data_IF_763885770751
#
_entry.id   IF_763885770751
#
_cell.length_a   1.000
_cell.length_b   1.000
_cell.length_c   1.000
_cell.angle_alpha   90.00
_cell.angle_beta   90.00
_cell.angle_gamma   90.00
#
_symmetry.space_group_name_H-M   'P 1'
#
loop_
_entity.id
_entity.type
_entity.pdbx_description
1 polymer ?
#
# COMPACT_ATOMS: atom_id res chain seq x y z
N UNK A 1 19.64 -20.49 13.33
CA UNK A 1 20.56 -19.80 12.70
C UNK A 1 20.77 -19.66 11.44
N UNK A 2 20.40 -19.37 10.06
CA UNK A 2 20.95 -19.45 8.81
C UNK A 2 21.98 -18.54 8.15
N UNK A 3 22.71 -17.90 9.57
CA UNK A 3 23.70 -17.21 9.25
C UNK A 3 24.72 -16.66 10.14
N UNK A 4 26.14 -16.39 9.50
CA UNK A 4 26.40 -16.37 10.65
C UNK A 4 26.47 -14.41 11.44
N UNK A 5 27.12 -14.26 12.75
CA UNK A 5 27.75 -12.89 12.87
C UNK A 5 28.18 -12.31 11.76
N UNK A 6 27.84 -11.53 11.48
CA UNK A 6 28.61 -10.16 10.46
C UNK A 6 28.15 -10.33 8.79
N UNK A 7 27.37 -11.25 8.97
CA UNK A 7 26.88 -11.51 7.25
C UNK A 7 25.49 -10.72 6.73
N UNK A 8 25.81 -9.46 5.77
CA UNK A 8 24.71 -8.73 5.42
C UNK A 8 23.49 -9.45 4.67
N UNK A 9 23.89 -10.51 4.43
CA UNK A 9 22.72 -11.28 3.23
C UNK A 9 22.50 -12.61 4.10
N UNK A 10 20.87 -13.12 3.90
CA UNK A 10 20.94 -14.61 4.55
C UNK A 10 20.99 -15.13 3.84
N UNK A 11 21.99 -16.45 4.24
CA UNK A 11 22.51 -17.78 3.50
C UNK A 11 21.01 -18.58 3.03
N UNK A 12 19.86 -18.62 3.39
CA UNK A 12 18.67 -18.82 2.88
C UNK A 12 18.51 -19.48 1.47
N UNK A 13 19.06 -18.51 0.29
CA UNK A 13 19.05 -18.88 -0.64
C UNK A 13 20.17 -19.49 -1.45
N UNK A 14 20.81 -20.30 -0.62
CA UNK A 14 22.48 -21.36 -0.97
C UNK A 14 22.41 -22.28 0.06
N UNK A 15 21.34 -22.58 0.71
CA UNK A 15 20.75 -23.37 1.65
C UNK A 15 19.69 -24.62 1.08
N UNK A 16 20.20 -25.76 0.68
CA UNK A 16 19.52 -26.79 0.07
C UNK A 16 18.55 -27.56 0.98
N UNK A 17 18.46 -27.31 2.43
CA UNK A 17 17.43 -28.19 2.96
C UNK A 17 16.06 -27.49 2.99
N UNK A 18 14.80 -28.92 3.22
CA UNK A 18 13.29 -28.46 2.87
C UNK A 18 13.32 -27.32 3.59
N UNK A 19 13.41 -27.11 4.82
CA UNK A 19 13.20 -25.93 5.57
C UNK A 19 14.08 -24.98 5.30
N UNK A 20 14.75 -24.37 4.34
CA UNK A 20 15.60 -22.90 4.24
C UNK A 20 14.71 -22.95 2.72
N UNK A 21 15.04 -23.94 1.82
CA UNK A 21 13.64 -23.92 0.35
C UNK A 21 12.26 -23.21 1.01
N UNK A 22 11.99 -23.72 1.64
CA UNK A 22 10.48 -23.23 2.14
C UNK A 22 9.88 -22.00 2.49
N UNK A 23 11.52 -21.78 3.31
CA UNK A 23 10.94 -20.21 3.93
C UNK A 23 11.84 -19.01 3.07
N UNK A 24 12.63 -19.67 1.90
CA UNK A 24 13.10 -18.87 0.79
C UNK A 24 11.79 -17.99 -0.15
N UNK A 25 11.30 -19.78 -0.36
CA UNK A 25 9.96 -19.43 -1.15
C UNK A 25 8.71 -18.63 -0.68
N UNK A 26 8.37 -18.68 0.84
CA UNK A 26 7.63 -17.96 1.83
C UNK A 26 8.34 -16.80 1.62
N UNK A 27 9.88 -16.45 1.93
CA UNK A 27 9.97 -14.95 1.68
C UNK A 27 9.98 -14.23 0.18
N UNK A 28 9.93 -14.95 -0.39
CA UNK A 28 9.74 -14.27 -1.75
C UNK A 28 8.53 -13.90 -2.26
N UNK A 29 7.66 -14.29 -1.64
CA UNK A 29 6.41 -13.61 -2.11
C UNK A 29 5.88 -12.86 -0.96
N UNK A 30 7.01 -11.64 -0.19
CA UNK A 30 7.05 -10.74 0.61
C UNK A 30 7.14 -9.42 -0.40
N UNK A 31 5.83 -8.93 -0.90
CA UNK A 31 6.10 -7.58 -1.19
C UNK A 31 5.54 -6.05 -0.45
N UNK A 32 7.18 -5.68 -0.52
CA UNK A 32 7.12 -4.17 0.01
C UNK A 32 7.24 -3.03 -0.86
N UNK A 33 5.77 -2.46 -0.50
CA UNK A 33 5.28 -1.48 -1.63
C UNK A 33 5.38 -0.24 -0.92
N UNK A 34 6.21 0.61 -2.18
CA UNK A 34 6.95 2.07 -1.50
C UNK A 34 6.28 3.12 -2.38
N UNK A 35 5.19 3.95 -1.86
CA UNK A 35 4.88 5.10 -2.92
C UNK A 35 5.15 5.82 -2.17
N UNK A 36 5.99 6.43 -1.37
CA UNK A 36 6.25 7.80 -1.00
C UNK A 36 7.07 8.64 -1.71
N UNK A 37 7.52 8.24 -2.61
CA UNK A 37 8.07 9.13 -4.05
C UNK A 37 7.19 9.69 -4.93
N UNK A 38 6.59 11.03 -4.25
CA UNK A 38 5.99 11.65 -5.40
C UNK A 38 6.06 13.17 -6.18
N UNK A 39 7.92 12.86 -6.06
CA UNK A 39 8.64 14.00 -6.59
C UNK A 39 8.45 14.08 -7.93
N UNK A 40 8.88 15.20 -8.80
CA UNK A 40 8.79 15.54 -10.50
C UNK A 40 9.50 13.98 -10.92
N UNK A 41 10.16 13.40 -10.21
CA UNK A 41 10.79 12.16 -11.23
C UNK A 41 10.39 11.15 -10.71
N UNK A 42 9.56 10.99 -9.61
CA UNK A 42 8.96 9.99 -9.41
C UNK A 42 8.77 8.83 -10.41
N UNK A 43 9.05 7.57 -9.96
CA UNK A 43 8.05 6.37 -10.53
C UNK A 43 7.11 6.10 -11.12
N UNK A 44 6.20 6.90 -10.21
CA UNK A 44 4.66 6.44 -10.16
C UNK A 44 4.54 7.99 -11.06
N UNK A 45 5.07 8.68 -11.76
CA UNK A 45 4.82 9.92 -12.96
C UNK A 45 5.48 9.37 -13.89
N UNK A 46 6.45 8.43 -14.34
CA UNK A 46 7.27 8.15 -15.01
C UNK A 46 6.21 7.43 -16.34
N UNK A 47 6.52 7.28 -17.50
CA UNK A 47 5.53 6.40 -18.72
C UNK A 47 5.99 4.83 -17.98
N UNK A 48 5.13 3.99 -18.16
CA UNK A 48 5.12 3.06 -18.12
C UNK A 48 5.35 2.06 -19.65
N UNK A 49 6.05 1.22 -19.14
CA UNK A 49 6.40 0.06 -20.96
C UNK A 49 5.18 -0.35 -20.72
N UNK A 50 4.68 -0.44 -21.73
CA UNK A 50 3.36 -1.20 -22.01
C UNK A 50 3.18 -2.45 -22.03
N UNK A 51 4.02 -3.60 -22.42
CA UNK A 51 3.99 -4.81 -21.69
C UNK A 51 4.38 -5.03 -20.27
N UNK A 52 4.46 -4.27 -19.46
CA UNK A 52 4.92 -4.29 -17.91
C UNK A 52 3.68 -4.10 -17.29
N UNK A 53 3.12 -4.82 -17.13
CA UNK A 53 1.61 -5.25 -16.42
C UNK A 53 1.14 -6.82 -15.81
N UNK A 54 2.09 -7.82 -15.32
CA UNK A 54 2.00 -8.60 -15.01
C UNK A 54 1.55 -9.07 -13.63
N UNK A 55 2.46 -7.85 -13.05
CA UNK A 55 1.97 -7.36 -11.64
C UNK A 55 2.43 -5.93 -11.16
N UNK A 56 1.88 -5.36 -10.38
CA UNK A 56 2.28 -4.36 -9.89
C UNK A 56 3.46 -3.81 -9.49
N UNK A 57 4.37 -3.03 -9.95
CA UNK A 57 5.82 -3.30 -8.90
C UNK A 57 5.41 -2.47 -7.56
N UNK A 58 6.42 -2.62 -7.08
CA UNK A 58 6.36 -2.07 -5.23
C UNK A 58 6.48 -0.54 -5.44
N UNK A 59 7.45 0.34 -6.31
CA UNK A 59 7.69 1.72 -6.47
C UNK A 59 6.66 2.40 -7.29
N UNK A 60 5.71 1.39 -8.11
CA UNK A 60 4.59 1.88 -8.94
C UNK A 60 5.02 2.40 -10.45
N UNK A 61 6.08 2.04 -11.10
CA UNK A 61 6.80 2.45 -11.90
C UNK A 61 5.93 2.08 -13.43
N UNK A 62 5.05 0.72 -13.19
CA UNK A 62 4.36 0.44 -13.84
C UNK A 62 2.87 0.76 -14.04
N UNK A 63 2.41 1.35 -12.88
CA UNK A 63 0.87 1.99 -12.45
C UNK A 63 0.19 2.24 -14.01
N UNK A 64 0.67 2.83 -14.98
CA UNK A 64 -0.31 2.98 -16.41
C UNK A 64 -0.51 1.83 -16.66
N UNK A 65 1.01 1.32 -17.17
CA UNK A 65 0.38 -0.13 -18.05
C UNK A 65 -0.34 -1.26 -17.32
N UNK A 66 0.10 -1.25 -15.80
CA UNK A 66 -1.14 -2.41 -15.17
C UNK A 66 -2.32 -2.06 -14.99
N UNK A 67 -3.12 -1.10 -15.18
CA UNK A 67 -4.59 -0.25 -15.07
C UNK A 67 -4.62 0.06 -16.44
N UNK A 68 -3.93 -0.23 -17.44
CA UNK A 68 -4.38 -0.26 -18.70
C UNK A 68 -4.19 -1.80 -19.14
N UNK A 69 -3.87 -2.48 -18.90
CA UNK A 69 -4.45 -4.20 -19.22
C UNK A 69 -5.41 -4.39 -17.93
N UNK A 70 -5.62 -3.88 -16.93
CA UNK A 70 -6.52 -4.24 -16.05
C UNK A 70 -8.14 -3.50 -16.62
N UNK A 71 -7.80 -2.41 -17.15
CA UNK A 71 -9.41 -1.95 -18.21
C UNK A 71 -9.79 -2.98 -18.86
N UNK A 72 -9.08 -3.55 -19.72
CA UNK A 72 -9.27 -4.57 -21.11
C UNK A 72 -9.69 -5.88 -20.27
N UNK A 73 -8.99 -6.58 -19.18
CA UNK A 73 -8.60 -8.18 -18.73
C UNK A 73 -10.03 -8.16 -18.04
N UNK A 74 -10.07 -7.10 -16.98
CA UNK A 74 -10.64 -7.04 -15.65
C UNK A 74 -11.72 -5.91 -15.57
N UNK A 75 -12.37 -5.61 -16.27
CA UNK A 75 -13.08 -4.23 -16.29
C UNK A 75 -14.18 -3.77 -14.96
N UNK A 76 -14.92 -4.59 -14.33
CA UNK A 76 -15.34 -4.21 -12.82
C UNK A 76 -14.21 -3.52 -12.19
N UNK A 77 -12.91 -5.28 -11.85
CA UNK A 77 -12.08 -3.72 -10.96
C UNK A 77 -11.60 -2.90 -11.32
N UNK A 78 -11.69 -2.31 -12.73
CA UNK A 78 -11.16 -1.16 -13.00
C UNK A 78 -11.98 0.04 -12.57
N UNK A 79 -13.33 -0.36 -12.84
CA UNK A 79 -14.49 0.12 -12.63
C UNK A 79 -14.23 0.49 -11.02
N UNK A 80 -14.42 -0.68 -9.86
CA UNK A 80 -14.36 -0.10 -8.74
C UNK A 80 -13.16 0.27 -8.41
N UNK A 81 -12.00 0.62 -8.88
CA UNK A 81 -10.89 1.40 -8.64
C UNK A 81 -10.62 2.68 -9.10
N UNK A 82 -11.45 3.45 -10.31
CA UNK A 82 -12.05 4.45 -10.46
C UNK A 82 -13.11 4.76 -9.57
N UNK A 83 -14.05 4.40 -9.22
CA UNK A 83 -15.14 4.95 -8.58
C UNK A 83 -14.65 4.96 -7.11
N UNK A 84 -13.82 3.98 -6.29
CA UNK A 84 -13.17 4.67 -5.49
C UNK A 84 -11.96 6.05 -5.36
N UNK A 85 -11.28 5.94 -6.16
CA UNK A 85 -10.77 6.94 -6.60
C UNK A 85 -11.35 8.69 -6.74
N UNK A 86 -12.33 8.36 -7.54
CA UNK A 86 -13.16 9.82 -7.90
C UNK A 86 -14.39 9.69 -6.32
N UNK A 87 -14.63 8.83 -5.38
CA UNK A 87 -14.93 8.85 -3.99
C UNK A 87 -14.45 9.79 -2.64
N UNK A 88 -12.82 10.22 -3.07
CA UNK A 88 -11.71 10.98 -2.95
C UNK A 88 -11.50 12.21 -3.22
N UNK A 89 -10.92 11.81 -4.51
CA UNK A 89 -10.77 13.68 -5.66
C UNK A 89 -12.15 13.13 -6.98
N UNK A 90 -13.14 13.96 -5.76
CA UNK A 90 -14.08 14.13 -7.12
C UNK A 90 -14.19 14.82 -7.94
N UNK A 91 -13.09 15.60 -8.31
CA UNK A 91 -12.52 16.50 -9.84
C UNK A 91 -12.09 15.23 -10.89
N UNK A 92 -11.49 13.68 -10.15
CA UNK A 92 -11.48 13.24 -11.02
C UNK A 92 -12.20 12.24 -12.06
N UNK A 93 -12.05 12.22 -12.84
CA UNK A 93 -13.85 11.61 -13.93
C UNK A 93 -13.48 10.04 -14.29
N UNK A 94 -12.21 9.94 -15.21
CA UNK A 94 -11.66 8.87 -15.58
C UNK A 94 -10.37 8.45 -15.64
N UNK A 95 -9.33 7.62 -15.67
CA UNK A 95 -8.06 7.60 -16.38
C UNK A 95 -8.84 7.49 -18.24
N UNK A 96 -7.59 7.98 -18.86
CA UNK A 96 -7.49 7.81 -20.14
C UNK A 96 -6.16 7.44 -20.83
N UNK A 97 -6.27 5.98 -20.46
CA UNK A 97 -4.86 5.20 -20.41
C UNK A 97 -5.06 4.55 -22.04
N UNK A 98 -3.65 4.90 -22.94
CA UNK A 98 -3.50 4.60 -23.98
C UNK A 98 -2.15 4.64 -24.72
N UNK A 99 -1.78 3.73 -25.67
CA UNK A 99 -0.67 3.92 -25.98
C UNK A 99 0.28 5.52 -26.36
N UNK A 100 1.25 6.10 -26.03
CA UNK A 100 1.42 7.18 -26.38
C UNK A 100 2.01 7.26 -28.22
N UNK A 101 0.89 8.19 -29.07
CA UNK A 101 1.14 8.31 -30.14
C UNK A 101 2.64 8.42 -30.98
N UNK A 102 3.48 9.23 -29.80
CA UNK A 102 5.31 9.08 -30.67
C UNK A 102 5.49 8.46 -30.30
N UNK A 103 5.21 7.58 -29.34
CA UNK A 103 6.17 6.50 -28.22
C UNK A 103 5.32 5.06 -28.12
N UNK A 104 4.61 4.73 -29.62
CA UNK A 104 3.82 3.26 -28.61
C UNK A 104 3.98 2.42 -28.25
N UNK A 105 5.81 2.22 -27.58
CA UNK A 105 5.90 1.15 -26.67
C UNK A 105 5.76 1.61 -25.19
N UNK A 106 4.86 3.14 -24.89
CA UNK A 106 4.55 3.22 -23.69
C UNK A 106 3.18 4.23 -23.36
N UNK A 107 2.87 3.93 -21.93
CA UNK A 107 1.83 4.36 -21.44
C UNK A 107 2.10 5.12 -20.50
N UNK A 108 1.06 6.58 -20.62
CA UNK A 108 1.54 7.62 -19.91
C UNK A 108 0.25 7.30 -18.36
N UNK A 109 -0.18 7.78 -17.15
CA UNK A 109 -1.31 7.73 -16.58
C UNK A 109 -2.05 9.15 -16.74
N UNK A 110 -2.61 9.13 -18.07
CA UNK A 110 -3.56 10.17 -18.46
C UNK A 110 -5.04 10.00 -17.66
N UNK A 111 -5.44 11.55 -17.10
CA UNK A 111 -6.99 11.24 -16.66
C UNK A 111 -7.26 12.66 -16.95
N UNK A 112 -8.56 12.49 -16.92
CA UNK A 112 -9.40 13.45 -17.09
C UNK A 112 -10.33 13.73 -16.22
N UNK A 113 -10.58 15.20 -16.28
CA UNK A 113 -11.77 16.20 -15.09
C UNK A 113 -12.75 16.17 -15.40
N UNK A 114 -13.54 15.99 -14.38
CA UNK A 114 -14.97 16.67 -14.32
C UNK A 114 -15.50 17.85 -14.70
N UNK A 115 -16.37 17.33 -15.85
CA UNK A 115 -16.45 18.71 -16.77
C UNK A 115 -15.94 19.39 -17.54
N UNK A 116 -14.26 18.88 -17.77
CA UNK A 116 -13.17 19.15 -18.47
C UNK A 116 -13.26 18.20 -19.69
N UNK A 117 -13.17 18.78 -20.99
CA UNK A 117 -12.83 17.37 -21.74
C UNK A 117 -10.89 18.00 -22.10
N UNK A 118 -10.33 18.59 -21.01
CA UNK A 118 -8.97 18.59 -21.12
C UNK A 118 -7.99 17.49 -20.08
N UNK A 119 -7.13 16.91 -21.48
CA UNK A 119 -6.45 15.80 -20.36
C UNK A 119 -5.33 16.40 -19.65
N UNK A 120 -5.23 15.21 -18.55
CA UNK A 120 -4.17 15.70 -17.54
C UNK A 120 -3.24 14.55 -17.60
N UNK A 121 -1.98 14.36 -16.74
CA UNK A 121 -1.27 13.59 -16.38
C UNK A 121 -0.69 13.89 -15.13
N UNK A 122 0.28 12.36 -15.07
CA UNK A 122 0.29 12.15 -13.23
C UNK A 122 0.44 14.00 -13.02
N UNK A 123 1.67 14.46 -13.24
CA UNK A 123 2.22 15.41 -12.66
C UNK A 123 1.39 16.78 -12.07
N UNK A 124 0.06 16.71 -12.98
CA UNK A 124 -1.08 17.70 -12.35
C UNK A 124 -1.98 16.88 -10.81
N UNK A 125 -1.57 15.35 -10.81
CA UNK A 125 -2.10 14.79 -9.27
C UNK A 125 -1.37 15.43 -8.14
N UNK A 126 -2.19 16.22 -7.12
CA UNK A 126 -1.37 16.26 -5.59
C UNK A 126 -1.15 14.95 -5.62
N UNK A 127 0.25 15.01 -4.43
CA UNK A 127 1.10 13.77 -3.83
C UNK A 127 0.16 12.69 -3.27
N UNK A 128 -0.34 13.31 -2.72
CA UNK A 128 -1.72 12.28 -1.49
C UNK A 128 -2.84 11.65 -2.80
N UNK A 129 -3.56 12.36 -3.84
CA UNK A 129 -3.89 12.00 -4.88
C UNK A 129 -3.48 10.82 -5.95
N UNK A 130 -1.95 11.10 -6.00
CA UNK A 130 -1.35 9.95 -6.69
C UNK A 130 -1.28 9.27 -6.05
N UNK A 131 -0.80 9.02 -4.41
CA UNK A 131 -0.31 7.76 -3.89
C UNK A 131 -1.63 7.18 -3.67
N UNK A 132 -2.95 7.76 -3.28
CA UNK A 132 -4.42 7.37 -3.06
C UNK A 132 -4.49 6.35 -4.09
N UNK A 133 -4.31 6.60 -5.73
CA UNK A 133 -4.77 6.03 -6.92
C UNK A 133 -3.32 4.72 -6.90
N UNK A 134 -2.24 4.44 -6.67
CA UNK A 134 -1.27 3.63 -6.09
C UNK A 134 -1.91 2.70 -5.83
N UNK A 135 -2.35 2.88 -4.02
CA UNK A 135 -2.72 1.95 -3.07
C UNK A 135 -4.09 1.22 -3.32
N UNK A 136 -5.14 1.91 -4.27
CA UNK A 136 -6.58 1.89 -4.39
C UNK A 136 -6.15 0.66 -5.70
N UNK A 137 -5.32 1.19 -6.64
CA UNK A 137 -4.75 -0.15 -7.24
C UNK A 137 -4.21 -1.23 -6.88
N UNK A 138 -3.38 -1.22 -5.78
CA UNK A 138 -2.70 -2.49 -5.21
C UNK A 138 -3.75 -3.03 -4.28
N UNK A 139 -4.69 -2.27 -3.88
CA UNK A 139 -5.64 -3.01 -2.91
C UNK A 139 -6.79 -3.66 -3.25
N UNK A 140 -7.00 -3.23 -4.86
CA UNK A 140 -8.16 -3.15 -5.42
C UNK A 140 -8.38 -4.33 -6.98
N UNK A 141 -6.73 -4.36 -6.79
CA UNK A 141 -6.59 -6.04 -8.29
C UNK A 141 -7.29 -6.61 -8.11
N UNK A 142 -7.39 -7.59 -9.16
CA UNK A 142 -7.75 -8.78 -9.18
C UNK A 142 -7.20 -9.86 -8.57
N UNK A 143 -5.92 -9.58 -8.64
CA UNK A 143 -4.58 -11.18 -7.83
C UNK A 143 -4.13 -9.90 -6.99
N UNK A 144 -4.71 -10.26 -5.20
CA UNK A 144 -3.34 -9.77 -4.47
C UNK A 144 -2.14 -10.50 -4.38
N UNK A 145 -0.61 -9.71 -3.88
CA UNK A 145 0.40 -10.40 -3.60
C UNK A 145 -0.50 -11.66 -2.46
N UNK A 146 -0.14 -12.62 -2.39
CA UNK A 146 -0.32 -13.01 -0.52
C UNK A 146 0.53 -12.58 0.21
N UNK A 147 1.35 -11.67 0.45
CA UNK A 147 1.35 -10.68 1.28
C UNK A 147 1.82 -9.26 0.99
N UNK A 148 1.59 -8.33 1.61
CA UNK A 148 1.12 -7.06 1.19
C UNK A 148 1.88 -6.05 2.92
N UNK A 149 2.97 -5.33 2.30
CA UNK A 149 4.05 -4.53 3.55
C UNK A 149 4.07 -3.04 3.08
N UNK A 150 3.16 -2.50 3.73
CA UNK A 150 2.97 -0.91 3.71
C UNK A 150 3.39 -0.57 4.43
N UNK A 151 4.37 0.47 4.03
CA UNK A 151 5.16 1.82 5.17
C UNK A 151 4.51 3.11 5.11
N UNK A 152 3.64 3.26 6.36
CA UNK A 152 3.46 4.86 6.14
C UNK A 152 2.39 5.00 4.57
N UNK A 153 1.57 4.27 4.76
CA UNK A 153 0.50 4.47 3.67
C UNK A 153 -0.44 5.65 3.40
N UNK A 154 -0.51 5.75 4.76
CA UNK A 154 -1.78 7.18 4.61
C UNK A 154 -0.77 8.43 4.95
N UNK A 155 0.58 8.76 4.66
CA UNK A 155 1.46 9.82 4.57
C UNK A 155 0.63 10.80 3.45
N UNK A 156 0.30 11.99 3.43
CA UNK A 156 -0.09 13.04 2.78
C UNK A 156 -2.05 12.58 2.20
N UNK A 157 -2.28 11.69 3.00
CA UNK A 157 -3.89 11.33 2.45
C UNK A 157 -4.68 12.43 3.63
N UNK A 158 -5.98 12.98 2.85
CA UNK A 158 -7.09 13.53 4.00
C UNK A 158 -7.21 12.31 4.69
N UNK A 159 -8.07 12.88 6.00
CA UNK A 159 -8.44 11.45 7.11
C UNK A 159 -9.48 10.79 6.25
N UNK A 160 -10.43 11.15 5.38
CA UNK A 160 -11.61 10.82 4.55
C UNK A 160 -11.02 9.55 3.73
N UNK A 161 -9.62 9.74 3.43
CA UNK A 161 -8.60 9.31 2.36
C UNK A 161 -8.42 7.91 3.35
N UNK A 162 -7.95 8.13 4.55
CA UNK A 162 -7.34 7.24 5.43
C UNK A 162 -8.65 6.26 5.85
N UNK A 163 -9.92 6.58 6.14
CA UNK A 163 -10.93 5.94 6.03
C UNK A 163 -11.14 5.22 5.01
N UNK A 164 -10.84 5.21 4.00
CA UNK A 164 -10.94 4.62 2.41
C UNK A 164 -10.44 3.60 2.73
N UNK A 165 -8.98 4.19 2.99
CA UNK A 165 -7.91 3.06 2.68
C UNK A 165 -7.81 2.11 3.75
N UNK A 166 -7.88 2.41 5.04
CA UNK A 166 -8.18 1.30 5.85
C UNK A 166 -9.42 0.23 5.70
N UNK A 167 -10.59 0.89 4.96
CA UNK A 167 -11.75 -0.02 4.64
C UNK A 167 -10.72 -0.87 3.24
N UNK A 168 -10.21 -0.35 2.06
CA UNK A 168 -9.78 -1.39 1.10
C UNK A 168 -8.66 -2.61 2.28
N UNK A 169 -7.89 -1.76 3.02
CA UNK A 169 -6.84 -2.85 3.71
C UNK A 169 -7.85 -3.88 4.20
N UNK A 170 -8.88 -4.04 5.18
CA UNK A 170 -9.64 -4.40 5.79
C UNK A 170 -10.28 -5.90 4.99
N UNK A 171 -10.89 -5.30 3.62
CA UNK A 171 -11.29 -6.09 2.92
C UNK A 171 -9.76 -7.37 1.87
N UNK A 172 -9.04 -6.22 1.60
CA UNK A 172 -7.88 -7.25 1.51
C UNK A 172 -7.41 -7.99 2.14
N UNK A 173 -7.44 -7.76 3.36
CA UNK A 173 -6.71 -9.16 4.43
C UNK A 173 -7.68 -10.26 4.59
N UNK A 174 -9.02 -10.11 3.57
CA UNK A 174 -9.20 -11.98 3.67
C UNK A 174 -8.95 -12.22 2.65
N UNK A 175 -7.97 -12.17 2.20
CA UNK A 175 -7.31 -12.55 0.77
C UNK A 175 -5.74 -12.88 0.61
N UNK A 176 -5.51 -11.78 1.38
CA UNK A 176 -3.64 -11.80 1.60
C UNK A 176 -3.45 -10.79 3.07
N UNK A 177 -2.56 -11.76 3.64
CA UNK A 177 -1.82 -11.09 4.80
C UNK A 177 -1.20 -9.43 3.98
N UNK A 178 -1.83 -8.87 5.10
CA UNK A 178 -1.39 -7.04 4.71
C UNK A 178 -0.68 -6.48 6.29
N UNK A 179 0.71 -6.06 6.43
CA UNK A 179 1.69 -5.82 7.45
C UNK A 179 1.28 -4.27 6.91
N UNK A 180 1.28 -3.41 7.90
CA UNK A 180 1.13 -1.73 7.69
C UNK A 180 1.80 -1.84 8.80
N UNK A 181 2.98 -0.77 8.58
CA UNK A 181 4.09 0.09 9.74
C UNK A 181 3.38 1.56 9.64
N UNK A 182 2.68 2.35 10.47
CA UNK A 182 2.17 3.60 10.88
C UNK A 182 2.40 4.24 11.77
N UNK A 183 2.78 5.34 12.18
CA UNK A 183 2.58 6.46 12.72
C UNK A 183 1.26 7.34 13.32
N UNK A 184 0.67 6.60 12.53
CA UNK A 184 -0.70 7.58 12.21
C UNK A 184 -1.93 7.37 12.89
N UNK A 185 -2.14 8.28 14.02
CA UNK A 185 -3.53 7.83 15.21
C UNK A 185 -4.45 7.59 14.44
N UNK A 186 -4.97 8.56 13.44
CA UNK A 186 -6.06 8.38 12.30
C UNK A 186 -5.86 7.14 11.75
N UNK A 187 -5.45 6.56 11.45
CA UNK A 187 -5.08 5.07 10.38
C UNK A 187 -5.78 4.13 12.08
N UNK A 188 -4.17 4.17 12.99
CA UNK A 188 -4.05 3.30 14.03
C UNK A 188 -5.89 2.95 14.21
N UNK A 189 -6.73 4.35 14.85
CA UNK A 189 -8.35 4.51 15.01
C UNK A 189 -9.10 3.56 14.13
N UNK A 190 -9.00 3.32 12.54
CA UNK A 190 -9.37 2.81 11.71
C UNK A 190 -9.70 1.10 12.13
N UNK A 191 -8.81 0.53 13.85
CA UNK A 191 -8.31 -0.78 13.63
C UNK A 191 -8.84 -1.29 14.97
N UNK A 192 -9.18 -2.74 14.91
CA UNK A 192 -9.39 -2.86 16.16
C UNK A 192 -8.12 -3.46 17.04
N UNK A 193 -8.09 -3.54 18.61
CA UNK A 193 -7.04 -3.47 18.81
C UNK A 193 -6.06 -4.77 19.03
N UNK A 194 -6.88 -6.05 18.16
CA UNK A 194 -6.17 -7.62 18.21
C UNK A 194 -5.63 -7.27 17.28
N UNK A 195 -5.62 -6.03 16.05
CA UNK A 195 -5.08 -6.15 14.44
C UNK A 195 -3.49 -5.20 15.04
N UNK A 196 -3.02 -4.84 15.98
CA UNK A 196 -2.00 -3.95 16.76
C UNK A 196 -1.54 -4.35 17.08
N UNK A 197 0.03 -4.27 16.55
CA UNK A 197 1.21 -4.51 17.20
C UNK A 197 2.13 -3.96 17.31
N UNK A 198 2.28 -3.48 18.66
CA UNK A 198 3.46 -2.07 19.60
C UNK A 198 4.69 -2.61 19.40
N UNK A 199 5.06 -1.74 18.51
CA UNK A 199 7.26 -2.23 18.73
C UNK A 199 7.72 -1.14 19.27
N UNK A 200 8.41 -1.54 20.61
CA UNK A 200 8.94 -0.74 21.64
C UNK A 200 10.25 -1.37 21.66
N UNK A 201 11.53 -0.32 22.20
CA UNK A 201 12.90 -0.56 22.27
C UNK A 201 12.90 -0.66 23.68
N UNK A 202 13.29 -2.30 24.06
CA UNK A 202 13.98 -2.55 25.25
C UNK A 202 14.70 -2.69 25.29
N UNK A 203 16.17 -2.46 26.29
CA UNK A 203 17.29 -3.16 26.58
C UNK A 203 18.29 -2.93 25.13
N UNK A 204 18.31 -1.97 24.48
CA UNK A 204 18.73 -1.98 22.67
C UNK A 204 18.01 -3.41 21.99
N UNK A 205 17.15 -3.49 21.88
CA UNK A 205 16.27 -4.51 21.45
C UNK A 205 14.76 -4.26 20.88
N UNK A 206 14.27 -4.77 19.49
CA UNK A 206 12.94 -4.08 19.48
C UNK A 206 12.09 -5.10 19.72
N UNK A 207 11.24 -4.65 20.31
CA UNK A 207 10.02 -6.05 21.12
C UNK A 207 8.66 -5.40 20.59
N UNK A 208 8.33 -7.01 20.18
CA UNK A 208 6.76 -6.77 19.07
C UNK A 208 5.58 -6.96 20.53
N UNK A 209 4.77 -6.32 20.75
CA UNK A 209 3.91 -6.60 21.70
C UNK A 209 2.25 -6.65 21.15
N UNK A 210 2.00 -7.79 20.89
CA UNK A 210 0.23 -7.61 20.13
C UNK A 210 -0.57 -7.01 21.05
N UNK A 211 -1.30 -6.17 20.88
CA UNK A 211 -2.62 -6.20 21.23
C UNK A 211 -3.82 -6.86 21.49
N UNK A 212 -4.82 -6.46 22.49
CA UNK A 212 -6.39 -7.48 22.14
C UNK A 212 -6.91 -6.39 23.30
N UNK A 213 -8.53 -6.59 22.55
CA UNK A 213 -9.79 -5.86 22.99
C UNK A 213 -9.77 -6.04 24.23
N UNK A 214 -9.49 -7.61 24.86
CA UNK A 214 -9.79 -8.05 26.02
C UNK A 214 -8.68 -7.41 27.38
N UNK A 215 -7.48 -7.21 26.66
CA UNK A 215 -6.41 -6.72 27.53
C UNK A 215 -7.05 -4.99 27.72
N UNK A 216 -7.32 -4.48 27.14
CA UNK A 216 -7.62 -2.95 26.88
C UNK A 216 -9.51 -2.56 27.32
N UNK A 217 -10.04 -4.12 27.35
CA UNK A 217 -11.71 -3.36 27.50
C UNK A 217 -12.04 -2.17 28.13
N UNK A 218 -11.44 -2.08 29.58
CA UNK A 218 -11.36 -1.03 30.46
C UNK A 218 -11.28 0.29 29.94
N UNK A 219 -10.42 0.08 29.64
CA UNK A 219 -9.59 1.26 28.11
C UNK A 219 -10.43 1.96 27.25
N UNK A 220 -11.38 1.13 26.17
CA UNK A 220 -11.78 1.38 25.21
C UNK A 220 -13.15 1.85 25.75
N UNK A 221 -13.89 1.46 26.91
CA UNK A 221 -14.84 2.54 27.24
C UNK A 221 -14.85 3.62 27.02
N UNK A 222 -13.36 4.55 27.21
CA UNK A 222 -13.07 5.96 27.47
C UNK A 222 -12.79 6.49 25.79
N UNK A 223 -11.77 5.49 25.70
CA UNK A 223 -10.40 6.04 25.09
C UNK A 223 -10.34 5.14 23.90
N UNK A 224 -9.87 5.49 22.56
CA UNK A 224 -9.74 4.94 21.20
C UNK A 224 -8.51 4.74 21.59
N UNK A 225 -8.50 3.66 20.47
CA UNK A 225 -6.78 3.08 20.37
C UNK A 225 -5.78 4.03 20.19
N UNK A 226 -5.85 5.25 19.12
CA UNK A 226 -4.71 6.22 18.97
C UNK A 226 -4.56 6.72 20.35
N UNK A 227 -5.66 7.11 20.96
CA UNK A 227 -5.49 8.56 22.27
C UNK A 227 -4.74 7.43 23.30
N UNK A 228 -5.15 5.75 23.26
CA UNK A 228 -4.17 5.05 24.45
C UNK A 228 -2.99 4.95 24.08
N UNK A 229 -2.25 5.18 22.41
CA UNK A 229 -0.93 5.15 22.20
C UNK A 229 -0.14 6.84 22.44
N UNK A 230 -1.08 7.87 21.62
CA UNK A 230 -0.61 9.01 22.56
C UNK A 230 -0.45 9.25 23.97
N UNK A 231 -1.19 8.31 25.04
CA UNK A 231 -0.61 8.65 25.99
C UNK A 231 -0.28 7.38 26.56
N UNK A 232 0.83 7.02 25.69
CA UNK A 232 1.51 5.67 25.80
C UNK A 232 1.08 4.32 27.25
N UNK A 233 -0.01 4.21 27.16
CA UNK A 233 -0.74 3.40 27.83
C UNK A 233 -0.42 1.80 27.10
N UNK A 234 -0.63 1.92 26.25
CA UNK A 234 0.00 0.66 25.30
C UNK A 234 1.33 0.68 24.33
N UNK A 235 2.30 1.37 25.09
CA UNK A 235 3.33 1.79 24.48
C UNK A 235 4.00 2.13 23.33
N UNK A 236 5.32 2.50 22.70
CA UNK A 236 5.57 2.52 21.02
C UNK A 236 5.67 4.01 20.90
N UNK A 237 6.33 4.58 22.55
CA UNK A 237 6.41 5.94 22.19
C UNK A 237 8.60 5.32 22.42
N UNK A 238 8.75 6.27 20.94
CA UNK A 238 10.42 6.23 20.75
C UNK A 238 10.80 7.14 21.80
#
# INVERSE_FOLDING_TARGET
>A
NMGGEGQEESELVNNTSKRARFLSEYFQDFNVFHFHDTSSSSALKQPSKRHDYDYLREDGSNLAAFLFRTKDTHPNHFKIIEHTIKSVAPFFEKFDLKPDAMTPGVILLNWLEQGSDDYFDAHNLSDGTLRFIALTTLLLQPELPKTIILDEPELGLHPFAIAKLAGMIKKASVHSQIIVATQSVNLVNEFSADDIIVANREDNQTVFKRQSEESLKAWLEDYSIGELWEKNVIGGRL
#
